data_IF_701189568115
#
_entry.id   IF_701189568115
#
_cell.length_a   1.000
_cell.length_b   1.000
_cell.length_c   1.000
_cell.angle_alpha   90.00
_cell.angle_beta   90.00
_cell.angle_gamma   90.00
#
_symmetry.space_group_name_H-M   'P 1'
#
loop_
_entity.id
_entity.type
_entity.pdbx_description
1 polymer ?
#
# COMPACT_ATOMS: atom_id res chain seq x y z
N UNK A 1 32.21 2.89 14.69
CA UNK A 1 31.51 1.76 14.31
C UNK A 1 30.84 2.01 12.86
N UNK A 2 31.38 1.35 12.01
CA UNK A 2 30.56 1.43 10.83
C UNK A 2 29.32 1.31 10.26
N UNK A 3 28.54 1.40 9.05
CA UNK A 3 27.28 1.49 9.16
C UNK A 3 26.37 -0.29 9.21
N UNK A 4 27.84 -1.13 8.46
CA UNK A 4 27.59 -2.46 9.16
C UNK A 4 27.41 -2.93 10.18
N UNK A 5 28.17 -2.09 11.35
CA UNK A 5 28.04 -2.76 12.81
C UNK A 5 27.10 -1.89 13.51
N UNK A 6 26.79 -0.79 13.16
CA UNK A 6 25.52 -0.05 13.74
C UNK A 6 24.03 -0.63 12.79
N UNK A 7 24.24 -1.07 11.45
CA UNK A 7 22.90 -1.35 11.15
C UNK A 7 22.45 -2.71 11.33
N UNK A 8 23.42 -3.64 11.60
CA UNK A 8 23.39 -4.73 11.30
C UNK A 8 21.58 -6.01 11.78
N UNK A 9 21.41 -5.47 12.98
CA UNK A 9 20.01 -5.81 13.49
C UNK A 9 18.93 -4.86 12.00
N UNK A 10 18.66 -4.12 11.86
CA UNK A 10 18.09 -3.80 10.68
C UNK A 10 18.22 -4.90 9.42
N UNK A 11 19.77 -4.91 8.70
CA UNK A 11 19.36 -6.04 8.03
C UNK A 11 19.18 -6.64 8.31
N UNK A 12 19.44 -7.91 9.15
CA UNK A 12 19.23 -9.26 9.96
C UNK A 12 17.42 -9.05 9.61
N UNK A 13 17.03 -8.01 10.82
CA UNK A 13 15.71 -8.41 10.82
C UNK A 13 14.61 -8.23 9.53
N UNK A 14 15.46 -7.31 8.56
CA UNK A 14 14.85 -7.06 7.27
C UNK A 14 14.78 -8.35 6.11
N UNK A 15 16.04 -9.10 6.48
CA UNK A 15 16.10 -10.54 5.68
C UNK A 15 15.62 -11.59 6.56
N UNK A 16 15.12 -11.42 7.74
CA UNK A 16 14.51 -12.61 8.35
C UNK A 16 12.63 -12.57 7.93
N UNK A 17 12.40 -10.74 7.67
CA UNK A 17 11.19 -10.71 7.32
C UNK A 17 10.80 -10.90 6.39
N UNK A 18 11.47 -10.58 5.01
CA UNK A 18 11.45 -11.41 3.74
C UNK A 18 11.64 -12.78 3.71
N UNK A 19 12.29 -13.19 4.48
CA UNK A 19 12.08 -15.50 4.35
C UNK A 19 10.70 -15.71 5.26
N UNK A 20 10.37 -14.71 6.10
CA UNK A 20 8.85 -15.14 6.83
C UNK A 20 7.80 -15.35 5.98
N UNK A 21 7.84 -14.23 5.14
CA UNK A 21 6.49 -13.12 3.90
C UNK A 21 6.90 -14.62 2.74
N UNK A 22 8.12 -14.86 2.30
CA UNK A 22 7.99 -15.77 1.63
C UNK A 22 7.49 -17.34 1.75
N UNK A 23 8.14 -18.00 3.41
CA UNK A 23 7.13 -19.24 3.78
C UNK A 23 6.20 -19.10 4.24
N UNK A 24 5.44 -17.93 4.20
CA UNK A 24 4.14 -17.93 4.60
C UNK A 24 3.65 -17.26 3.33
N UNK A 25 2.67 -17.85 2.77
CA UNK A 25 1.62 -17.15 1.57
C UNK A 25 0.95 -16.05 1.62
N UNK A 26 1.79 -15.02 1.85
CA UNK A 26 1.63 -13.59 2.74
C UNK A 26 1.19 -13.27 0.96
N UNK A 27 -0.09 -12.78 1.12
CA UNK A 27 -0.78 -12.08 -0.11
C UNK A 27 0.24 -11.30 -0.69
N UNK A 28 0.05 -10.90 -2.31
CA UNK A 28 0.75 -9.74 -2.67
C UNK A 28 0.37 -8.41 -2.80
N UNK A 29 0.93 -7.86 -1.71
CA UNK A 29 1.11 -6.66 -1.27
C UNK A 29 0.41 -5.54 -2.24
N UNK A 30 0.77 -5.42 -3.47
CA UNK A 30 0.18 -4.60 -4.55
C UNK A 30 -1.12 -4.88 -4.93
N UNK A 31 -1.19 -6.15 -5.39
CA UNK A 31 -2.61 -6.80 -5.40
C UNK A 31 -3.76 -6.19 -4.09
N UNK A 32 -3.37 -6.12 -3.79
CA UNK A 32 -4.05 -5.54 -2.14
C UNK A 32 -4.69 -4.49 -2.23
N UNK A 33 -3.05 -3.25 -2.31
CA UNK A 33 -3.52 -1.79 -2.72
C UNK A 33 -4.21 -1.27 -4.05
N UNK A 34 -4.11 -2.31 -4.89
CA UNK A 34 -4.32 -1.87 -5.80
C UNK A 34 -6.09 -2.17 -6.31
N UNK A 35 -6.09 -3.20 -5.65
CA UNK A 35 -7.88 -3.66 -5.29
C UNK A 35 -8.65 -2.53 -4.13
N UNK A 36 -8.02 -2.20 -2.88
CA UNK A 36 -8.32 -0.82 -1.98
C UNK A 36 -8.84 0.40 -2.79
N UNK A 37 -7.67 0.87 -4.01
CA UNK A 37 -7.35 2.13 -4.44
C UNK A 37 -8.77 2.36 -5.37
N UNK A 38 -8.92 0.70 -6.07
CA UNK A 38 -10.18 0.62 -6.89
C UNK A 38 -11.43 0.97 -6.21
N UNK A 39 -11.17 0.06 -4.96
CA UNK A 39 -12.41 0.19 -4.48
C UNK A 39 -12.90 1.71 -3.27
N UNK A 40 -11.92 2.37 -3.11
CA UNK A 40 -11.84 4.05 -2.99
C UNK A 40 -12.53 4.81 -3.77
N UNK A 41 -12.14 4.47 -5.29
CA UNK A 41 -12.34 5.17 -6.47
C UNK A 41 -13.79 5.06 -6.30
N UNK A 42 -13.99 3.87 -6.58
CA UNK A 42 -15.82 3.26 -6.75
C UNK A 42 -16.65 3.84 -5.72
N UNK A 43 -16.08 3.93 -4.41
CA UNK A 43 -16.77 4.91 -3.02
C UNK A 43 -16.44 6.36 -3.69
N UNK A 44 -15.81 6.84 -3.78
CA UNK A 44 -15.74 8.69 -3.93
C UNK A 44 -16.47 8.79 -5.17
N UNK A 45 -16.51 7.95 -6.25
CA UNK A 45 -17.31 8.08 -7.65
C UNK A 45 -18.78 7.87 -7.14
N UNK A 46 -19.03 6.85 -6.23
CA UNK A 46 -20.78 6.55 -6.09
C UNK A 46 -21.34 8.07 -4.68
N UNK A 47 -20.19 8.12 -4.16
CA UNK A 47 -20.73 9.76 -2.75
C UNK A 47 -20.57 11.07 -3.53
N UNK A 48 -19.68 11.00 -4.52
CA UNK A 48 -19.24 12.21 -5.19
C UNK A 48 -20.37 13.02 -5.70
N UNK A 49 -20.51 14.42 -4.95
CA UNK A 49 -21.82 15.11 -5.28
C UNK A 49 -21.86 15.43 -6.69
N UNK A 50 -22.76 15.22 -7.62
CA UNK A 50 -22.65 15.34 -9.21
C UNK A 50 -22.60 16.92 -9.05
N UNK A 51 -21.43 17.02 -9.88
CA UNK A 51 -20.90 18.94 -10.25
C UNK A 51 -22.41 19.72 -10.80
N UNK A 52 -22.20 20.83 -10.56
CA UNK A 52 -23.45 21.27 -10.73
C UNK A 52 -22.68 21.63 -11.90
N UNK A 53 -23.72 21.90 -13.12
CA UNK A 53 -24.01 22.67 -14.72
C UNK A 53 -23.93 23.84 -14.58
N UNK A 54 -22.14 24.62 -14.13
CA UNK A 54 -22.72 25.77 -14.33
C UNK A 54 -23.33 26.28 -15.84
N UNK A 55 -24.50 27.21 -15.87
CA UNK A 55 -25.39 26.95 -16.85
C UNK A 55 -26.92 26.90 -16.53
N UNK A 56 -27.03 28.05 -15.43
CA UNK A 56 -28.53 28.57 -15.84
C UNK A 56 -28.66 29.70 -15.09
N UNK A 57 -28.35 30.71 -15.56
CA UNK A 57 -28.43 32.24 -14.88
C UNK A 57 -29.87 32.06 -15.72
#
# INVERSE_FOLDING_TARGET
MGIIRSGFSFIAGTVFGVYVAQNYNVPNVRKITNTGLLIANHIEETYRKPKKRDGDD
#
